data_IF_252416269290
#
_entry.id   IF_252416269290
#
_cell.length_a   1.000
_cell.length_b   1.000
_cell.length_c   1.000
_cell.angle_alpha   90.00
_cell.angle_beta   90.00
_cell.angle_gamma   90.00
#
_symmetry.space_group_name_H-M   'P 1'
#
loop_
_entity.id
_entity.type
_entity.pdbx_description
1 polymer ?
#
# COMPACT_ATOMS: atom_id res chain seq x y z
N UNK A 1 17.98 -8.49 -18.25
CA UNK A 1 18.21 -8.47 -16.68
C UNK A 1 19.30 -9.56 -16.03
N UNK A 2 20.56 -8.56 -14.95
CA UNK A 2 21.66 -9.27 -14.79
C UNK A 2 21.56 -10.61 -13.67
N UNK A 3 21.88 -11.30 -14.41
CA UNK A 3 21.70 -12.92 -13.39
C UNK A 3 22.82 -13.16 -12.26
N UNK A 4 23.17 -12.16 -11.34
CA UNK A 4 24.02 -12.12 -10.49
C UNK A 4 23.48 -11.79 -9.14
N UNK A 5 23.26 -12.86 -7.80
CA UNK A 5 23.19 -13.17 -6.75
C UNK A 5 23.65 -11.75 -5.91
N UNK A 6 23.59 -10.67 -6.22
CA UNK A 6 23.94 -8.91 -5.70
C UNK A 6 22.91 -8.80 -4.72
N UNK A 7 23.06 -9.82 -3.26
CA UNK A 7 22.91 -8.56 -2.20
C UNK A 7 23.18 -7.03 -2.10
N UNK A 8 22.36 -6.66 -1.51
CA UNK A 8 22.15 -5.42 -0.84
C UNK A 8 23.89 -4.96 -1.24
N UNK A 9 24.43 -4.34 -2.14
CA UNK A 9 25.82 -3.44 -2.74
C UNK A 9 25.81 -2.51 -1.00
N UNK A 10 27.12 -2.11 -0.88
CA UNK A 10 27.68 -1.23 0.39
C UNK A 10 26.83 0.14 -0.21
N UNK A 11 26.77 0.39 -1.12
CA UNK A 11 25.93 1.98 -1.85
C UNK A 11 24.68 1.69 -1.89
N UNK A 12 23.64 0.82 -1.81
CA UNK A 12 22.69 0.42 -1.56
C UNK A 12 22.10 0.36 -0.12
N UNK A 13 23.33 0.18 1.19
CA UNK A 13 22.86 -0.04 2.32
C UNK A 13 23.66 1.47 2.83
N UNK A 14 23.97 2.35 2.16
CA UNK A 14 24.53 3.84 2.23
C UNK A 14 23.28 4.87 2.14
N UNK A 15 22.79 4.52 0.78
CA UNK A 15 21.40 5.16 -0.13
C UNK A 15 20.47 4.90 1.04
N UNK A 16 20.19 3.57 1.36
CA UNK A 16 19.35 3.56 2.83
C UNK A 16 19.55 4.11 4.09
N UNK A 17 21.01 4.18 4.68
CA UNK A 17 20.98 4.40 5.72
C UNK A 17 20.76 6.26 5.93
N UNK A 18 20.97 7.00 4.48
CA UNK A 18 21.23 8.20 4.11
C UNK A 18 19.79 8.48 4.24
N UNK A 19 18.46 7.91 3.45
CA UNK A 19 17.14 8.10 3.76
C UNK A 19 16.44 7.89 4.76
N UNK A 20 17.05 6.89 5.91
CA UNK A 20 16.70 7.09 7.22
C UNK A 20 16.67 8.61 8.19
N UNK A 21 18.18 8.68 8.10
CA UNK A 21 18.97 9.40 8.59
C UNK A 21 18.33 10.79 8.22
N UNK A 22 18.08 11.06 7.47
CA UNK A 22 17.14 11.91 6.66
C UNK A 22 15.47 12.24 6.83
N UNK A 23 14.76 11.20 7.25
CA UNK A 23 13.10 10.92 7.35
C UNK A 23 13.41 11.62 9.04
N UNK A 24 13.96 10.36 9.83
CA UNK A 24 14.62 10.55 10.85
C UNK A 24 14.73 12.30 11.35
N UNK A 25 15.66 12.80 10.92
CA UNK A 25 16.63 13.78 11.24
C UNK A 25 15.53 15.17 10.88
N UNK A 26 14.71 14.89 10.06
CA UNK A 26 13.77 15.86 9.53
C UNK A 26 12.22 15.88 10.07
N UNK A 27 11.78 14.50 10.81
CA UNK A 27 10.84 14.45 11.67
C UNK A 27 11.50 14.81 13.19
N UNK A 28 12.23 14.79 13.77
CA UNK A 28 13.12 15.19 14.55
C UNK A 28 13.10 16.85 14.59
N UNK A 29 13.65 17.38 13.13
CA UNK A 29 13.93 18.54 13.30
C UNK A 29 12.45 19.43 13.12
N UNK A 30 11.41 18.97 12.74
CA UNK A 30 9.93 19.60 12.96
C UNK A 30 9.64 19.42 14.06
N UNK A 31 9.48 18.73 15.08
CA UNK A 31 9.41 18.38 16.42
C UNK A 31 10.20 19.43 17.72
N UNK A 32 10.86 19.47 17.41
CA UNK A 32 12.38 20.51 18.06
C UNK A 32 11.84 21.84 17.69
N UNK A 33 11.93 21.64 16.19
CA UNK A 33 11.30 23.64 16.23
C UNK A 33 9.97 23.75 16.54
N UNK A 34 8.68 22.97 16.57
CA UNK A 34 8.24 23.14 17.10
C UNK A 34 8.00 23.43 18.64
N UNK A 35 8.63 22.21 19.20
CA UNK A 35 8.45 22.48 20.48
C UNK A 35 9.41 23.95 21.61
N UNK A 36 10.18 24.62 20.55
CA UNK A 36 10.10 26.07 20.64
C UNK A 36 9.23 27.31 20.34
N UNK A 37 7.84 26.69 19.65
CA UNK A 37 7.28 27.61 19.35
C UNK A 37 6.18 27.28 20.79
N UNK A 38 5.50 27.74 21.68
CA UNK A 38 4.67 27.71 22.42
C UNK A 38 3.10 27.51 21.57
N UNK A 39 2.45 25.85 21.58
CA UNK A 39 1.70 26.36 21.09
C UNK A 39 0.23 26.15 21.86
N UNK A 40 -0.06 27.42 21.87
CA UNK A 40 -1.50 27.89 22.86
C UNK A 40 -2.05 27.11 21.54
N UNK A 41 -3.67 26.40 22.20
CA UNK A 41 -4.61 25.82 21.39
C UNK A 41 -5.02 26.09 19.86
N UNK A 42 -5.10 27.70 20.46
CA UNK A 42 -5.82 28.62 18.95
C UNK A 42 -4.56 28.48 17.71
N UNK A 43 -3.12 27.94 17.73
CA UNK A 43 -2.51 28.30 16.65
C UNK A 43 -2.51 26.58 16.01
N UNK A 44 -3.38 25.64 16.64
CA UNK A 44 -3.68 24.47 16.41
C UNK A 44 -4.76 24.30 15.32
N UNK A 45 -5.70 25.32 16.09
CA UNK A 45 -7.00 25.61 15.26
C UNK A 45 -6.87 26.64 14.49
N UNK A 46 -6.11 27.75 14.32
CA UNK A 46 -5.78 28.70 12.92
C UNK A 46 -5.40 28.08 11.72
N UNK A 47 -4.43 26.52 12.07
CA UNK A 47 -4.41 26.09 10.67
C UNK A 47 -5.16 25.76 9.74
N UNK A 48 -5.86 24.89 10.68
CA UNK A 48 -7.39 24.02 9.66
C UNK A 48 -7.85 25.48 8.95
N UNK A 49 -7.57 26.75 8.57
CA UNK A 49 -8.16 27.54 7.34
C UNK A 49 -6.96 27.71 6.05
N UNK A 50 -6.08 26.62 6.49
CA UNK A 50 -4.59 27.43 5.82
C UNK A 50 -4.46 26.28 4.90
N UNK A 51 -5.50 25.13 5.30
CA UNK A 51 -4.73 23.39 3.93
C UNK A 51 -4.96 24.19 2.81
N UNK A 52 -3.89 24.32 1.50
CA UNK A 52 -3.87 24.19 -0.07
C UNK A 52 -4.48 22.49 -0.26
N UNK A 53 -5.32 22.74 -1.11
CA UNK A 53 -5.97 21.75 -1.52
C UNK A 53 -5.12 20.76 -1.85
N UNK A 54 -4.09 21.20 -2.07
CA UNK A 54 -3.30 19.55 -2.98
C UNK A 54 -2.32 19.08 -1.88
N UNK A 55 -2.35 20.11 -0.43
CA UNK A 55 -2.08 19.17 0.32
C UNK A 55 -2.83 18.08 0.97
N UNK A 56 -3.97 18.93 1.05
CA UNK A 56 -4.92 17.78 1.84
C UNK A 56 -5.24 16.40 0.83
N UNK A 57 -4.87 16.67 -0.45
CA UNK A 57 -5.15 15.62 -1.60
C UNK A 57 -4.23 14.84 -1.27
N UNK A 58 -2.57 15.24 -0.93
CA UNK A 58 -0.89 14.40 -0.99
C UNK A 58 -1.27 13.69 0.28
N UNK A 59 -1.96 14.44 1.56
CA UNK A 59 -2.23 13.70 2.58
C UNK A 59 -2.91 12.88 2.86
N UNK A 60 -3.85 13.11 1.77
CA UNK A 60 -5.14 11.65 1.26
C UNK A 60 -4.55 10.47 0.81
N UNK A 61 -3.76 10.95 -0.21
CA UNK A 61 -3.40 9.68 -0.82
C UNK A 61 -1.87 9.03 -0.52
N UNK A 62 -1.19 9.67 0.50
CA UNK A 62 -0.27 9.05 1.31
C UNK A 62 -0.83 8.29 2.22
N UNK A 63 -1.38 8.32 2.79
CA UNK A 63 -2.54 7.88 3.74
C UNK A 63 -3.31 6.30 3.03
N UNK A 64 -3.10 6.44 2.06
CA UNK A 64 -3.81 5.26 1.17
C UNK A 64 -2.98 4.31 0.30
N UNK A 65 -1.77 4.66 -0.13
CA UNK A 65 -0.87 4.45 -1.11
C UNK A 65 0.17 4.08 -0.45
N UNK A 66 0.72 2.87 0.19
CA UNK A 66 1.76 2.55 0.99
C UNK A 66 2.80 2.07 0.01
N UNK A 67 4.25 1.33 0.41
CA UNK A 67 4.96 0.94 -0.42
C UNK A 67 4.62 -0.46 -0.56
N UNK A 68 3.66 -1.36 0.13
CA UNK A 68 3.04 -2.38 -0.29
C UNK A 68 2.24 -2.64 -1.23
N UNK A 69 1.29 -1.21 -1.57
CA UNK A 69 0.70 -1.24 -2.44
C UNK A 69 1.60 -1.11 -3.96
N UNK A 70 2.69 -0.32 -4.00
CA UNK A 70 3.49 -0.26 -5.11
C UNK A 70 4.22 -1.96 -5.11
N UNK A 71 4.21 -2.80 -4.18
CA UNK A 71 4.90 -3.79 -4.99
C UNK A 71 3.73 -4.97 -5.57
N UNK A 72 2.47 -4.96 -4.49
CA UNK A 72 1.25 -6.04 -4.73
C UNK A 72 0.78 -5.37 -6.05
N UNK A 73 0.76 -4.31 -6.68
CA UNK A 73 0.30 -4.04 -8.10
C UNK A 73 1.12 -4.41 -8.89
N UNK A 74 2.24 -4.26 -8.91
CA UNK A 74 3.22 -4.30 -9.76
C UNK A 74 3.60 -5.98 -10.43
N UNK A 75 3.34 -6.61 -8.43
CA UNK A 75 3.68 -7.79 -8.96
C UNK A 75 1.86 -8.80 -9.54
N UNK A 76 1.06 -8.14 -9.43
CA UNK A 76 -0.29 -8.82 -9.68
C UNK A 76 -0.34 -8.12 -11.36
N UNK A 77 0.01 -7.08 -11.48
CA UNK A 77 0.19 -6.56 -13.00
C UNK A 77 1.46 -7.49 -13.43
N UNK A 78 2.29 -7.63 -13.28
CA UNK A 78 3.08 -8.81 -14.07
C UNK A 78 2.84 -10.06 -13.98
N UNK A 79 1.82 -10.55 -12.95
CA UNK A 79 1.20 -11.85 -13.22
C UNK A 79 0.28 -12.10 -14.26
N UNK A 80 -0.52 -11.22 -14.41
CA UNK A 80 -1.93 -11.01 -14.71
C UNK A 80 -2.16 -10.30 -16.08
N UNK A 81 -1.40 -8.96 -15.78
CA UNK A 81 -1.69 -7.96 -16.98
C UNK A 81 -2.52 -6.91 -16.36
N UNK A 82 -3.14 -5.94 -17.36
CA UNK A 82 -3.11 -4.66 -17.36
C UNK A 82 -4.82 -4.92 -16.60
N UNK A 83 -5.09 -5.68 -16.34
CA UNK A 83 -6.50 -5.55 -15.82
C UNK A 83 -6.73 -5.19 -14.59
N UNK A 84 -5.25 -4.84 -13.83
CA UNK A 84 -5.44 -4.67 -12.62
C UNK A 84 -5.44 -3.27 -12.10
N UNK A 85 -5.54 -2.37 -13.65
CA UNK A 85 -5.84 -0.57 -13.63
C UNK A 85 -7.11 -0.86 -13.14
N UNK A 86 -7.95 -1.88 -13.16
CA UNK A 86 -9.92 -1.47 -13.09
C UNK A 86 -9.93 -1.04 -11.72
N UNK A 87 -8.90 -1.59 -10.35
CA UNK A 87 -9.01 -1.63 -9.46
C UNK A 87 -8.93 0.19 -9.17
N UNK A 88 -8.18 1.08 -9.64
CA UNK A 88 -7.31 1.95 -9.36
C UNK A 88 -8.17 3.19 -10.16
N UNK A 89 -8.85 2.49 -11.40
CA UNK A 89 -9.57 3.71 -12.18
C UNK A 89 -11.08 3.71 -11.14
N UNK A 90 -11.89 2.57 -10.65
CA UNK A 90 -13.01 2.44 -10.23
C UNK A 90 -12.92 3.31 -8.92
N UNK A 91 -11.43 3.48 -8.03
CA UNK A 91 -11.13 3.70 -6.76
C UNK A 91 -11.46 5.88 -7.12
N UNK A 92 -10.92 5.72 -8.48
CA UNK A 92 -11.39 7.40 -8.31
C UNK A 92 -12.45 7.75 -8.67
N UNK A 93 -13.29 6.92 -9.24
CA UNK A 93 -14.97 7.43 -9.62
C UNK A 93 -15.43 7.24 -7.63
N UNK A 94 -14.92 6.41 -6.72
CA UNK A 94 -15.37 6.09 -5.42
C UNK A 94 -15.09 7.42 -4.84
N UNK A 95 -14.16 8.24 -5.17
CA UNK A 95 -13.05 9.55 -4.27
C UNK A 95 -14.13 10.67 -4.74
N UNK A 96 -14.43 10.63 -6.24
CA UNK A 96 -15.86 11.55 -6.37
C UNK A 96 -16.97 11.61 -5.80
N UNK A 97 -17.50 10.33 -5.51
CA UNK A 97 -18.73 10.24 -4.67
C UNK A 97 -18.60 10.74 -3.24
N UNK A 98 -17.31 10.62 -3.04
CA UNK A 98 -17.09 10.58 -1.30
C UNK A 98 -16.92 12.04 -1.04
N UNK A 99 -16.19 12.77 -2.22
CA UNK A 99 -15.77 14.25 -1.94
C UNK A 99 -17.51 14.92 -2.35
N UNK A 100 -17.94 14.63 -2.99
CA UNK A 100 -19.47 15.57 -3.41
C UNK A 100 -20.59 14.91 -2.55
N UNK A 101 -20.85 13.60 -1.66
CA UNK A 101 -22.06 13.40 -1.68
C UNK A 101 -21.75 12.61 -0.10
N UNK A 102 -20.83 12.55 0.23
CA UNK A 102 -20.30 12.10 1.86
C UNK A 102 -19.95 13.08 2.64
N UNK A 103 -18.72 13.67 1.99
CA UNK A 103 -17.97 14.91 3.00
C UNK A 103 -18.56 16.07 3.03
N UNK A 104 -19.95 16.67 2.18
CA UNK A 104 -20.89 17.49 2.95
C UNK A 104 -21.83 17.45 3.87
N UNK A 105 -22.37 15.48 4.39
CA UNK A 105 -22.77 15.24 5.24
C UNK A 105 -21.90 15.09 6.67
N UNK A 106 -20.49 14.43 6.02
CA UNK A 106 -19.86 14.38 7.36
C UNK A 106 -19.37 15.84 7.96
N UNK A 107 -19.30 16.99 6.84
CA UNK A 107 -19.34 18.53 7.61
C UNK A 107 -20.12 19.19 8.58
N UNK A 108 -21.32 18.53 7.97
CA UNK A 108 -22.45 19.08 8.73
C UNK A 108 -22.69 18.66 9.84
N UNK A 109 -22.07 17.27 10.14
CA UNK A 109 -23.25 16.39 11.14
C UNK A 109 -22.10 16.91 12.56
N UNK A 110 -21.07 17.75 12.57
CA UNK A 110 -20.10 18.15 12.92
C UNK A 110 -19.22 17.37 14.01
N UNK A 111 -19.22 15.52 13.67
CA UNK A 111 -18.64 14.81 14.00
C UNK A 111 -17.61 15.32 13.02
N UNK A 112 -16.08 15.16 13.74
CA UNK A 112 -14.79 15.38 12.87
C UNK A 112 -13.46 14.60 13.16
N UNK A 113 -14.49 13.83 13.99
CA UNK A 113 -12.40 12.99 14.41
C UNK A 113 -12.88 11.49 13.74
N UNK A 114 -14.01 10.58 13.76
CA UNK A 114 -13.75 8.98 13.29
C UNK A 114 -15.50 8.63 13.45
N UNK A 115 -15.24 7.63 12.24
CA UNK A 115 -16.05 6.59 11.59
C UNK A 115 -17.28 5.89 12.89
N UNK A 116 -16.46 5.62 13.87
CA UNK A 116 -17.22 4.92 14.99
C UNK A 116 -18.31 6.16 15.80
N UNK A 117 -17.63 7.42 16.05
CA UNK A 117 -18.33 8.82 16.67
C UNK A 117 -18.87 9.03 15.14
N UNK A 118 -18.98 9.07 14.53
CA UNK A 118 -19.99 9.46 13.57
C UNK A 118 -21.52 8.76 13.82
N UNK A 119 -21.07 7.41 13.52
CA UNK A 119 -22.37 6.07 13.99
C UNK A 119 -22.78 6.66 15.28
N UNK A 120 -21.68 6.88 16.71
CA UNK A 120 -22.24 7.31 17.81
C UNK A 120 -23.41 8.48 17.88
N UNK A 121 -23.04 9.18 17.20
CA UNK A 121 -23.71 9.93 16.95
C UNK A 121 -25.66 10.19 15.95
N UNK A 122 -25.27 9.33 15.42
CA UNK A 122 -26.26 8.95 14.22
C UNK A 122 -27.28 8.27 15.09
N UNK A 123 -26.70 7.31 15.55
CA UNK A 123 -27.69 6.12 16.45
C UNK A 123 -27.74 6.46 17.86
N UNK A 124 -27.18 7.24 18.24
CA UNK A 124 -27.18 7.70 19.81
C UNK A 124 -27.09 6.57 20.96
N UNK A 125 -26.08 5.92 20.53
CA UNK A 125 -25.49 4.64 21.57
C UNK A 125 -24.05 4.61 21.95
N UNK A 126 -23.72 4.38 22.90
CA UNK A 126 -22.44 4.52 23.39
C UNK A 126 -21.98 3.04 22.71
N UNK A 127 -23.09 1.94 23.17
CA UNK A 127 -22.66 0.48 22.72
C UNK A 127 -22.15 0.79 21.33
N UNK A 128 -22.92 1.15 20.37
CA UNK A 128 -22.68 0.85 18.91
C UNK A 128 -21.12 1.23 18.49
N UNK A 129 -20.54 2.41 19.22
CA UNK A 129 -19.25 3.29 19.22
C UNK A 129 -18.24 2.25 19.48
N UNK A 130 -18.81 1.24 20.57
CA UNK A 130 -17.84 0.33 21.28
C UNK A 130 -17.53 -0.85 20.42
N UNK A 131 -18.50 -1.27 19.91
CA UNK A 131 -18.59 -2.58 18.93
C UNK A 131 -18.03 -2.30 17.86
N UNK A 132 -18.15 -1.00 17.42
CA UNK A 132 -17.36 -0.38 15.85
C UNK A 132 -16.45 -0.42 16.14
N UNK A 133 -15.71 0.45 16.81
CA UNK A 133 -14.08 1.00 17.14
C UNK A 133 -13.60 -0.87 17.70
N UNK A 134 -14.39 -2.00 18.33
CA UNK A 134 -13.07 -2.69 18.55
C UNK A 134 -13.32 -3.56 16.75
N UNK A 135 -14.31 -3.61 16.49
CA UNK A 135 -14.45 -4.71 14.97
C UNK A 135 -13.31 -3.74 13.83
N UNK A 136 -13.19 -2.21 13.90
CA UNK A 136 -12.73 -1.79 13.25
C UNK A 136 -11.20 -2.06 13.57
N UNK A 137 -10.64 -1.72 15.17
CA UNK A 137 -9.24 -2.03 15.46
C UNK A 137 -8.58 -3.26 15.42
N UNK A 138 -9.72 -4.60 15.53
CA UNK A 138 -9.22 -5.92 15.44
C UNK A 138 -8.85 -6.27 13.82
N UNK A 139 -10.00 -5.77 12.68
CA UNK A 139 -9.63 -5.48 11.22
C UNK A 139 -8.32 -4.80 11.08
N UNK A 140 -8.36 -3.68 11.45
CA UNK A 140 -7.25 -3.20 11.15
C UNK A 140 -5.55 -3.84 11.14
N UNK A 141 -5.81 -4.47 12.22
CA UNK A 141 -4.17 -5.52 13.10
C UNK A 141 -4.51 -6.75 12.05
N UNK A 142 -5.12 -7.02 11.63
CA UNK A 142 -5.33 -8.20 10.93
C UNK A 142 -5.46 -8.06 9.10
N UNK A 143 -5.89 -7.11 8.75
CA UNK A 143 -5.96 -6.71 7.29
C UNK A 143 -4.78 -6.00 6.49
N UNK A 144 -4.88 -4.61 7.34
CA UNK A 144 -4.09 -3.78 7.04
C UNK A 144 -2.29 -3.74 7.68
N UNK A 145 -2.49 -3.87 8.64
CA UNK A 145 -1.15 -4.18 8.97
C UNK A 145 -0.01 -5.61 9.00
N UNK A 146 -1.01 -6.47 9.08
CA UNK A 146 -0.55 -7.82 8.48
C UNK A 146 0.04 -8.11 7.41
N UNK A 147 -0.51 -7.40 6.38
CA UNK A 147 -0.47 -7.31 4.94
C UNK A 147 0.97 -6.53 5.02
N UNK A 148 1.20 -5.67 5.38
CA UNK A 148 2.59 -4.28 4.95
C UNK A 148 3.59 -4.93 5.79
N UNK A 149 3.66 -5.70 7.31
CA UNK A 149 4.67 -6.52 7.62
C UNK A 149 4.97 -7.51 6.78
N UNK A 150 4.03 -8.31 6.37
CA UNK A 150 4.11 -9.33 5.29
C UNK A 150 5.24 -8.81 4.12
N UNK A 151 4.45 -7.62 3.55
CA UNK A 151 5.23 -7.45 2.31
C UNK A 151 6.36 -7.07 2.45
N UNK A 152 6.92 -6.15 3.61
CA UNK A 152 8.10 -5.29 4.02
C UNK A 152 9.06 -6.58 4.06
N UNK A 153 8.63 -7.91 4.80
CA UNK A 153 9.20 -8.84 5.35
C UNK A 153 9.92 -9.67 3.88
N UNK A 154 8.88 -9.70 3.00
CA UNK A 154 9.51 -10.39 1.82
C UNK A 154 10.68 -9.01 1.09
N UNK A 155 10.32 -7.66 0.86
CA UNK A 155 11.10 -7.42 0.00
C UNK A 155 12.22 -7.36 1.08
N UNK A 156 12.46 -7.15 2.07
CA UNK A 156 13.70 -7.40 3.10
C UNK A 156 14.32 -8.69 2.79
N UNK A 157 13.65 -9.60 2.43
CA UNK A 157 14.24 -11.10 2.31
C UNK A 157 14.58 -11.49 0.91
N UNK A 158 14.18 -10.32 0.14
CA UNK A 158 15.07 -10.35 -1.30
C UNK A 158 15.98 -9.65 -1.09
N UNK A 159 15.78 -8.44 -0.06
CA UNK A 159 17.16 -7.86 -0.49
C UNK A 159 18.43 -8.25 0.03
N UNK A 160 18.45 -9.01 1.64
CA UNK A 160 19.02 -8.90 2.23
C UNK A 160 19.31 -11.00 2.04
N UNK A 161 18.61 -11.83 1.55
CA UNK A 161 18.55 -13.28 1.61
C UNK A 161 18.21 -13.95 2.89
N UNK A 162 17.61 -12.84 3.97
CA UNK A 162 17.68 -13.39 5.32
C UNK A 162 16.19 -14.20 5.61
N UNK A 163 16.02 -15.13 6.90
CA UNK A 163 14.78 -15.31 7.03
C UNK A 163 13.54 -14.62 7.44
N UNK A 164 12.39 -14.88 6.21
CA UNK A 164 11.31 -14.01 6.35
C UNK A 164 10.56 -13.69 7.96
N UNK A 165 11.16 -14.89 8.47
CA UNK A 165 11.10 -14.33 10.51
C UNK A 165 12.01 -13.18 10.74
N UNK A 166 12.89 -13.55 10.55
CA UNK A 166 13.83 -12.83 11.28
C UNK A 166 13.75 -11.07 10.60
N UNK A 167 13.25 -10.78 8.84
CA UNK A 167 12.79 -10.20 8.19
C UNK A 167 11.97 -9.33 8.61
N UNK A 168 10.56 -10.09 8.82
CA UNK A 168 9.65 -9.35 10.01
C UNK A 168 9.55 -8.34 10.61
N UNK A 169 10.60 -9.31 12.08
CA UNK A 169 11.18 -8.66 13.44
C UNK A 169 11.72 -7.57 13.17
N UNK A 170 12.68 -7.93 12.61
CA UNK A 170 13.55 -5.98 11.99
C UNK A 170 12.68 -4.97 11.57
N UNK A 171 11.68 -5.41 10.09
CA UNK A 171 11.11 -4.50 9.96
C UNK A 171 9.86 -3.62 10.87
N UNK A 172 9.60 -4.68 11.81
CA UNK A 172 8.29 -4.20 13.04
C UNK A 172 9.20 -3.22 13.83
N UNK A 173 10.71 -3.62 14.38
CA UNK A 173 11.41 -3.26 15.37
C UNK A 173 11.42 -1.61 14.27
N UNK A 174 12.09 -1.90 13.61
CA UNK A 174 12.65 -0.23 13.13
C UNK A 174 11.00 0.94 13.05
N UNK A 175 10.05 -0.03 12.45
CA UNK A 175 9.04 0.80 12.07
C UNK A 175 8.05 1.35 13.57
N UNK A 176 8.37 0.24 15.14
CA UNK A 176 8.53 0.91 16.16
C UNK A 176 9.02 1.63 16.66
N UNK A 177 10.01 1.60 16.47
CA UNK A 177 11.68 2.75 17.26
C UNK A 177 11.08 3.93 16.73
N UNK A 178 10.39 4.10 15.33
CA UNK A 178 10.76 5.11 14.25
C UNK A 178 9.61 6.01 15.12
N UNK A 179 8.42 5.68 15.06
CA UNK A 179 6.68 5.77 14.92
C UNK A 179 6.80 6.33 16.76
N UNK A 180 7.85 5.93 17.90
CA UNK A 180 7.71 5.71 19.51
C UNK A 180 8.25 7.39 19.38
N UNK A 181 9.86 7.53 18.28
CA UNK A 181 10.53 8.47 18.63
C UNK A 181 9.80 10.08 18.06
N UNK A 182 9.35 9.55 16.88
CA UNK A 182 8.40 10.63 16.10
C UNK A 182 7.34 10.96 16.73
N UNK A 183 6.25 10.72 17.20
CA UNK A 183 5.03 10.56 17.89
C UNK A 183 4.16 10.83 16.24
N UNK A 184 2.75 11.03 16.74
CA UNK A 184 1.94 11.07 15.67
C UNK A 184 2.02 12.21 14.68
N UNK A 185 2.30 13.21 14.86
CA UNK A 185 2.53 14.41 14.21
C UNK A 185 3.72 14.92 12.98
N UNK A 186 4.97 13.98 13.62
CA UNK A 186 5.92 13.53 12.46
C UNK A 186 5.43 12.86 11.79
N UNK A 187 5.30 12.05 12.10
CA UNK A 187 5.04 10.37 11.21
C UNK A 187 3.77 11.23 10.15
N UNK A 188 2.64 12.39 10.28
CA UNK A 188 2.07 12.59 9.04
C UNK A 188 2.87 13.97 8.05
N UNK A 189 3.75 14.47 8.79
CA UNK A 189 4.50 15.24 7.98
C UNK A 189 5.79 14.32 6.56
N UNK A 190 6.37 13.51 7.78
CA UNK A 190 6.90 12.54 6.59
C UNK A 190 6.00 11.83 5.73
N UNK A 191 5.30 10.87 6.23
CA UNK A 191 4.17 10.45 5.00
C UNK A 191 4.14 11.14 3.32
N UNK A 192 4.27 13.06 3.74
CA UNK A 192 4.17 13.54 2.59
C UNK A 192 5.05 13.54 1.57
N UNK A 193 6.62 13.43 2.38
CA UNK A 193 7.44 13.48 1.66
C UNK A 193 7.98 11.58 1.16
N UNK A 194 7.31 11.09 1.65
CA UNK A 194 7.62 9.79 1.44
C UNK A 194 6.70 8.86 -0.28
N UNK A 195 5.27 9.60 0.12
CA UNK A 195 4.83 9.72 -1.06
C UNK A 195 5.74 10.36 -2.44
N UNK A 196 6.10 11.28 -1.71
CA UNK A 196 6.62 12.21 -3.09
C UNK A 196 7.79 11.64 -4.08
N UNK A 197 9.00 10.78 -2.83
CA UNK A 197 9.80 9.72 -2.96
C UNK A 197 9.13 8.36 -3.85
N UNK A 198 8.22 8.13 -3.45
CA UNK A 198 7.61 6.92 -4.24
C UNK A 198 7.08 7.36 -5.62
N UNK A 199 6.56 8.43 -5.80
CA UNK A 199 6.17 8.84 -6.84
C UNK A 199 7.11 9.06 -8.16
N UNK A 200 8.44 9.73 -7.16
CA UNK A 200 9.30 9.97 -8.81
C UNK A 200 10.21 8.48 -8.89
N UNK A 201 9.92 7.52 -7.67
CA UNK A 201 10.63 6.66 -8.01
C UNK A 201 9.87 5.14 -8.98
N UNK A 202 8.80 5.62 -8.78
CA UNK A 202 7.94 4.93 -9.64
C UNK A 202 8.28 5.66 -11.30
N UNK A 203 8.21 6.85 -11.08
CA UNK A 203 7.91 7.35 -12.90
C UNK A 203 9.46 6.95 -13.21
N UNK A 204 10.80 7.23 -12.61
CA UNK A 204 12.20 6.56 -12.64
C UNK A 204 12.17 4.92 -12.94
N UNK A 205 11.33 4.12 -12.27
CA UNK A 205 11.43 2.60 -12.39
C UNK A 205 10.77 2.63 -14.02
N UNK A 206 9.96 3.03 -14.04
CA UNK A 206 8.81 3.06 -15.35
C UNK A 206 10.00 3.24 -16.42
N UNK A 207 10.27 4.51 -16.62
CA UNK A 207 11.64 5.04 -17.68
C UNK A 207 12.42 3.83 -17.69
N UNK A 208 13.25 3.76 -16.74
CA UNK A 208 14.26 2.59 -16.92
C UNK A 208 14.13 0.76 -17.54
N UNK A 209 12.60 0.56 -17.00
CA UNK A 209 11.77 -0.29 -17.73
C UNK A 209 11.46 -0.60 -19.18
N UNK A 210 11.04 0.67 -19.41
CA UNK A 210 10.73 0.72 -20.89
C UNK A 210 12.27 1.02 -21.76
N UNK A 211 13.23 1.83 -21.16
CA UNK A 211 14.64 1.89 -21.84
C UNK A 211 15.25 0.25 -21.94
N UNK A 212 15.16 -0.66 -20.81
CA UNK A 212 15.79 -2.06 -20.83
C UNK A 212 14.84 -2.92 -21.84
N UNK A 213 13.77 -2.52 -22.29
CA UNK A 213 12.72 -3.10 -22.87
C UNK A 213 13.13 -3.25 -24.16
N UNK A 214 13.05 -1.84 -24.68
CA UNK A 214 13.58 -0.99 -26.35
C UNK A 214 12.18 -0.72 -26.26
N UNK A 215 11.24 -0.09 -25.78
CA UNK A 215 10.17 0.71 -26.00
C UNK A 215 8.81 -0.21 -25.85
N UNK A 216 7.81 1.01 -25.96
CA UNK A 216 6.38 0.21 -25.86
C UNK A 216 6.09 -1.31 -26.40
N UNK A 217 6.33 -0.58 -28.26
CA UNK A 217 6.53 -2.04 -29.23
C UNK A 217 6.34 -3.27 -28.66
N UNK A 218 8.71 -3.29 -28.57
CA UNK A 218 8.89 -5.05 -27.51
C UNK A 218 8.09 -5.44 -26.42
N UNK A 219 8.04 -4.65 -25.60
CA UNK A 219 6.91 -4.47 -24.33
C UNK A 219 5.56 -5.60 -24.98
N UNK A 220 5.06 -5.33 -25.80
CA UNK A 220 3.72 -5.42 -26.37
C UNK A 220 3.93 -7.04 -27.08
N UNK A 221 5.51 -7.30 -27.45
CA UNK A 221 5.60 -8.24 -28.07
C UNK A 221 6.82 -9.57 -26.82
N UNK A 222 6.96 -9.03 -26.25
CA UNK A 222 7.68 -9.97 -25.72
C UNK A 222 7.41 -10.10 -23.80
N UNK A 223 5.91 -9.67 -23.37
CA UNK A 223 4.98 -9.63 -22.17
C UNK A 223 4.55 -10.92 -22.43
N UNK A 224 4.01 -11.11 -23.44
CA UNK A 224 3.42 -12.63 -23.07
C UNK A 224 4.15 -13.63 -23.42
N UNK A 225 5.28 -13.27 -23.81
CA UNK A 225 6.42 -14.91 -23.74
C UNK A 225 7.02 -14.64 -22.60
N UNK A 226 6.74 -13.01 -21.91
CA UNK A 226 7.34 -13.66 -20.62
C UNK A 226 6.73 -14.53 -19.62
N UNK A 227 7.64 -15.27 -18.79
CA UNK A 227 7.21 -16.33 -17.52
C UNK A 227 7.92 -15.68 -15.95
N UNK A 228 7.39 -15.88 -15.51
CA UNK A 228 7.81 -15.81 -13.90
C UNK A 228 8.38 -16.96 -13.43
N UNK A 229 9.54 -16.45 -13.27
CA UNK A 229 10.84 -18.05 -11.90
C UNK A 229 10.03 -18.74 -11.59
N UNK A 230 10.26 -19.73 -12.34
CA UNK A 230 9.49 -21.13 -11.02
C UNK A 230 10.52 -20.67 -9.80
N UNK A 231 9.47 -20.49 -8.47
CA UNK A 231 9.85 -20.66 -7.41
C UNK A 231 11.01 -22.44 -7.23
N UNK A 232 12.33 -21.96 -6.92
CA UNK A 232 12.77 -23.25 -7.50
C UNK A 232 12.38 -24.32 -5.55
N UNK A 233 11.58 -24.90 -6.10
CA UNK A 233 11.43 -26.42 -4.77
C UNK A 233 12.57 -26.70 -4.22
N UNK A 234 13.17 -26.38 -2.99
CA UNK A 234 14.13 -27.02 -2.94
C UNK A 234 14.40 -28.79 -3.39
N UNK A 235 15.21 -28.45 -4.32
CA UNK A 235 16.38 -30.50 -4.43
C UNK A 235 16.82 -30.51 -3.38
N UNK A 236 16.73 -31.07 -2.71
CA UNK A 236 18.23 -32.07 -2.07
C UNK A 236 17.37 -32.82 -0.67
N UNK A 237 15.95 -33.04 -0.35
CA UNK A 237 15.57 -34.31 0.72
C UNK A 237 15.72 -35.48 0.42
N UNK A 238 17.06 -36.19 0.52
CA UNK A 238 16.76 -37.40 0.19
C UNK A 238 16.61 -38.43 1.30
N UNK A 239 15.09 -38.81 1.05
CA UNK A 239 14.51 -39.73 2.29
C UNK A 239 14.67 -40.93 1.69
N UNK A 240 15.65 -41.50 2.09
CA UNK A 240 16.10 -43.01 1.98
C UNK A 240 14.42 -43.59 2.17
N UNK A 241 13.33 -43.69 1.43
CA UNK A 241 12.40 -44.69 2.25
C UNK A 241 11.37 -44.74 0.85
N UNK A 242 11.45 -45.83 -0.18
CA UNK A 242 10.26 -46.40 -0.93
C UNK A 242 9.25 -45.81 -0.65
N UNK A 243 8.50 -44.75 -1.57
CA UNK A 243 6.81 -44.42 -1.55
C UNK A 243 7.16 -44.24 -3.69
N UNK A 244 6.51 -45.48 -3.66
CA UNK A 244 5.77 -45.55 -5.22
C UNK A 244 4.61 -44.52 -5.26
N UNK A 245 4.97 -43.59 -5.19
CA UNK A 245 4.08 -42.28 -5.41
C UNK A 245 4.38 -42.11 -7.24
N UNK A 246 3.48 -42.28 -8.41
CA UNK A 246 3.15 -41.47 -9.28
C UNK A 246 4.03 -40.38 -9.95
N UNK A 247 5.02 -40.43 -10.63
CA UNK A 247 5.48 -39.12 -11.15
C UNK A 247 4.01 -38.04 -11.99
N UNK A 248 3.42 -37.90 -11.02
CA UNK A 248 2.41 -36.81 -11.72
C UNK A 248 3.56 -35.37 -12.02
N UNK A 249 3.43 -34.99 -13.52
CA UNK A 249 4.42 -33.82 -13.72
C UNK A 249 4.50 -33.32 -13.54
N UNK A 250 6.24 -32.95 -13.18
CA UNK A 250 6.36 -31.21 -13.01
C UNK A 250 5.27 -30.60 -13.52
N UNK A 251 4.76 -30.05 -12.76
CA UNK A 251 3.69 -29.13 -13.06
C UNK A 251 4.24 -28.02 -12.57
N UNK A 252 5.19 -27.72 -13.82
CA UNK A 252 5.15 -26.39 -14.04
C UNK A 252 4.03 -25.32 -13.71
N UNK A 253 4.45 -24.57 -12.78
CA UNK A 253 3.52 -23.70 -12.64
C UNK A 253 3.56 -22.51 -13.74
N UNK A 254 2.85 -23.27 -14.99
CA UNK A 254 3.17 -22.09 -15.87
C UNK A 254 1.83 -21.00 -15.33
N UNK A 255 2.77 -20.06 -14.94
CA UNK A 255 2.40 -18.63 -14.47
C UNK A 255 2.42 -18.02 -16.27
N UNK A 256 1.18 -18.62 -17.13
CA UNK A 256 1.00 -17.84 -18.44
C UNK A 256 -0.01 -16.91 -18.31
N UNK A 257 0.55 -16.14 -18.80
CA UNK A 257 -0.21 -14.97 -18.89
C UNK A 257 -1.45 -15.25 -19.43
N UNK A 258 -2.64 -14.98 -19.02
CA UNK A 258 -4.27 -15.24 -18.99
C UNK A 258 -4.28 -14.69 -20.83
N UNK A 259 -4.88 -15.18 -22.25
CA UNK A 259 -5.04 -14.47 -23.35
C UNK A 259 -5.45 -13.27 -23.76
N UNK A 260 -6.46 -13.26 -22.48
CA UNK A 260 -6.59 -11.24 -21.94
C UNK A 260 -5.78 -10.74 -21.21
N UNK A 261 -4.64 -10.76 -21.11
CA UNK A 261 -3.93 -9.93 -20.75
C UNK A 261 -3.93 -8.16 -20.60
N UNK A 262 -3.39 -7.72 -22.15
CA UNK A 262 -4.01 -6.88 -22.88
C UNK A 262 -5.29 -5.91 -22.39
N UNK A 263 -6.57 -7.02 -22.33
CA UNK A 263 -7.67 -6.14 -21.55
C UNK A 263 -8.22 -6.40 -20.40
N UNK A 264 -8.88 -4.88 -20.58
CA UNK A 264 -9.15 -4.44 -18.71
C UNK A 264 -11.03 -5.63 -18.65
N UNK A 265 -11.13 -5.35 -19.63
CA UNK A 265 -12.52 -6.55 -19.65
C UNK A 265 -12.46 -7.41 -20.24
N UNK A 266 -12.41 -8.53 -19.32
CA UNK A 266 -11.86 -10.09 -19.22
C UNK A 266 -13.35 -10.50 -19.02
N UNK A 267 -13.63 -12.01 -19.84
CA UNK A 267 -14.86 -12.40 -20.10
C UNK A 267 -15.50 -13.15 -19.06
N UNK A 268 -16.74 -13.33 -18.31
CA UNK A 268 -17.47 -13.67 -16.72
C UNK A 268 -16.92 -14.73 -16.51
N UNK A 269 -16.15 -16.14 -17.00
CA UNK A 269 -15.55 -16.83 -16.10
C UNK A 269 -14.14 -16.54 -16.35
N UNK A 270 -13.53 -15.89 -16.57
CA UNK A 270 -12.03 -15.28 -16.03
C UNK A 270 -11.59 -15.52 -14.51
N UNK A 271 -11.07 -16.71 -13.77
CA UNK A 271 -10.74 -16.55 -12.51
C UNK A 271 -10.15 -15.89 -11.57
N UNK A 272 -10.03 -15.07 -12.61
CA UNK A 272 -8.81 -13.72 -11.66
C UNK A 272 -9.88 -12.34 -11.58
N UNK A 273 -10.05 -11.96 -13.10
CA UNK A 273 -10.73 -10.60 -12.88
C UNK A 273 -11.94 -10.61 -14.12
N UNK A 274 -13.10 -11.39 -13.63
CA UNK A 274 -14.04 -11.19 -14.31
C UNK A 274 -14.55 -9.81 -14.44
N UNK A 275 -15.04 -9.21 -15.60
CA UNK A 275 -15.35 -7.95 -16.12
C UNK A 275 -16.62 -7.53 -14.96
N UNK A 276 -17.69 -8.38 -14.91
CA UNK A 276 -19.17 -8.38 -13.95
C UNK A 276 -18.57 -8.24 -12.62
N UNK A 277 -17.75 -8.96 -11.80
CA UNK A 277 -17.26 -8.83 -10.47
C UNK A 277 -16.63 -7.24 -10.45
N UNK A 278 -15.61 -6.94 -11.36
CA UNK A 278 -14.81 -5.87 -11.30
C UNK A 278 -15.52 -4.88 -11.19
N UNK A 279 -16.79 -4.84 -12.23
CA UNK A 279 -17.45 -3.55 -12.59
C UNK A 279 -19.08 -3.44 -11.62
N UNK A 280 -19.33 -4.66 -10.92
CA UNK A 280 -20.54 -4.08 -9.91
C UNK A 280 -19.89 -4.50 -8.48
N UNK A 281 -19.10 -5.41 -8.42
CA UNK A 281 -18.90 -5.82 -6.92
C UNK A 281 -17.41 -4.97 -6.68
N UNK A 282 -16.39 -5.02 -7.04
CA UNK A 282 -15.76 -3.67 -6.80
C UNK A 282 -16.29 -2.47 -6.34
N UNK A 283 -17.28 -1.64 -7.35
CA UNK A 283 -17.55 -0.39 -6.74
C UNK A 283 -18.00 -0.50 -5.04
N UNK A 284 -19.13 -1.68 -4.77
CA UNK A 284 -19.64 -1.74 -3.19
C UNK A 284 -18.79 -2.08 -2.32
N UNK A 285 -17.79 -2.68 -2.49
CA UNK A 285 -17.06 -2.86 -1.45
C UNK A 285 -15.60 -1.50 -1.70
N UNK A 286 -15.38 -1.15 -3.14
CA UNK A 286 -14.94 0.44 -2.65
C UNK A 286 -15.47 1.59 -1.85
N UNK A 287 -16.72 1.88 -2.48
CA UNK A 287 -18.18 2.56 -1.36
C UNK A 287 -17.57 2.13 -0.29
N UNK A 288 -17.18 1.38 -0.01
CA UNK A 288 -17.48 0.81 1.65
C UNK A 288 -15.91 1.23 2.27
N UNK A 289 -14.85 0.93 1.59
CA UNK A 289 -13.29 1.05 2.00
C UNK A 289 -13.14 2.04 1.62
N UNK A 290 -13.26 2.83 0.72
CA UNK A 290 -12.95 4.47 0.60
C UNK A 290 -14.11 5.51 1.21
N UNK A 291 -15.30 5.01 1.61
CA UNK A 291 -16.30 5.89 2.48
C UNK A 291 -16.37 5.67 4.01
N UNK A 292 -15.13 4.84 4.59
CA UNK A 292 -15.53 4.60 5.72
C UNK A 292 -14.22 4.54 6.13
N UNK A 293 -12.86 3.86 5.70
CA UNK A 293 -11.87 3.81 5.72
C UNK A 293 -11.11 5.19 5.49
N UNK A 294 -11.25 6.15 4.51
CA UNK A 294 -10.67 7.38 4.26
C UNK A 294 -11.65 8.89 5.05
N UNK A 295 -12.65 8.38 5.88
CA UNK A 295 -13.20 9.52 6.65
C UNK A 295 -12.31 9.81 7.71
N UNK A 296 -11.51 8.46 8.45
CA UNK A 296 -11.27 8.43 9.50
C UNK A 296 -9.60 9.02 9.36
N UNK A 297 -9.27 9.31 7.96
CA UNK A 297 -8.04 9.75 7.49
C UNK A 297 -7.83 11.24 7.22
N UNK A 298 -8.89 11.57 6.39
CA UNK A 298 -9.56 12.67 5.62
C UNK A 298 -9.85 13.53 6.93
N UNK A 299 -10.41 13.52 7.90
CA UNK A 299 -10.86 14.28 8.81
C UNK A 299 -9.27 14.56 9.84
N UNK A 300 -8.65 13.25 10.49
CA UNK A 300 -7.25 14.10 11.02
C UNK A 300 -6.91 14.64 10.24
N UNK A 301 -6.31 14.74 8.55
CA UNK A 301 -6.05 15.76 7.49
C UNK A 301 -6.30 16.63 7.66
N UNK A 302 -7.16 17.39 7.82
CA UNK A 302 -8.04 18.54 7.22
C UNK A 302 -8.22 19.21 9.35
N UNK A 303 -7.95 18.48 10.02
CA UNK A 303 -7.89 18.96 11.23
C UNK A 303 -6.54 19.58 11.75
N UNK A 304 -5.16 19.44 10.92
CA UNK A 304 -4.14 19.92 10.88
C UNK A 304 -3.64 21.19 10.32
#
# INVERSE_FOLDING_TARGET
>A
MRTDNRRLVWEDWLAIAIYFVFTIGLGLAVKFRRGRRQESAESFFLAGRSLVWWMVGGSIFASNIGGTHFIGIAGDGAATGIAIICYEWQASWTLLILGYFFLPVYLKSGVIYTMPEYMQKRYQSQSIRTILTFITLVSYVFTKISIDIYAGSVYFREATGWNIYISAFVVLSITAVYVIVGGLEAVAFTDILQVSIMLIGAVILTILGFREIGGIEKLWEEYPKSFGRNWRAIENVTVNGTISGSHGNSSSCNYGLTPYWANMFRPFDDPDFPWFGLWFALPIVEIWYWCTDQVSTCINSSLH
#
